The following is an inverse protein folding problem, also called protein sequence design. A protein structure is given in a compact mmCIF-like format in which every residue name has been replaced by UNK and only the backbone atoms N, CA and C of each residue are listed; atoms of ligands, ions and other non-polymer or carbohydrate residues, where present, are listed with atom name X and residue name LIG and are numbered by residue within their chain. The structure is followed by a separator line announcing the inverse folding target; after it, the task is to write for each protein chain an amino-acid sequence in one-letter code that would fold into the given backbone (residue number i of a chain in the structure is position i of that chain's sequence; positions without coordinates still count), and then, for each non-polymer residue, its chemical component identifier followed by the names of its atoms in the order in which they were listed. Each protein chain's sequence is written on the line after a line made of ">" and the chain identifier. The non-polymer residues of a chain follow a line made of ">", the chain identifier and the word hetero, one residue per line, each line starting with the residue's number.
data_IF_061040990562
#
_entry.id   IF_061040990562
#
_cell.length_a   1.000
_cell.length_b   1.000
_cell.length_c   1.000
_cell.angle_alpha   90.00
_cell.angle_beta   90.00
_cell.angle_gamma   90.00
#
_symmetry.space_group_name_H-M   'P 1'
#
loop_
_entity.id
_entity.type
_entity.pdbx_description
1 polymer ?
#
# COMPACT_ATOMS: atom_id res chain seq x y z
N UNK A 1 27.76 11.42 40.84
CA UNK A 1 27.33 12.55 41.47
C UNK A 1 27.47 13.73 40.42
N UNK A 2 27.11 13.61 39.51
CA UNK A 2 26.75 15.22 38.62
C UNK A 2 25.26 15.54 38.39
N UNK A 3 25.26 16.43 38.12
CA UNK A 3 23.36 17.10 38.46
C UNK A 3 23.29 17.34 36.30
N UNK A 4 22.55 16.72 36.12
CA UNK A 4 21.87 17.11 34.57
C UNK A 4 20.71 17.88 35.09
N UNK A 5 21.00 19.07 34.71
CA UNK A 5 19.71 20.01 35.43
C UNK A 5 20.34 21.62 34.68
N UNK A 6 20.90 21.87 33.39
CA UNK A 6 21.52 23.43 33.13
C UNK A 6 21.02 23.34 31.73
N UNK A 7 20.89 22.11 31.00
CA UNK A 7 21.05 22.68 29.37
C UNK A 7 19.47 22.85 28.87
N UNK A 8 18.25 22.84 29.24
CA UNK A 8 17.06 22.73 28.90
C UNK A 8 16.78 24.56 28.59
N UNK A 9 17.19 25.41 29.29
CA UNK A 9 16.25 26.78 29.19
C UNK A 9 16.94 27.46 28.70
N UNK A 10 18.00 27.61 27.30
CA UNK A 10 18.65 28.33 26.27
C UNK A 10 18.07 28.17 24.85
N UNK A 11 16.71 27.65 24.48
CA UNK A 11 16.71 27.29 23.33
C UNK A 11 15.17 27.75 23.17
N UNK A 12 14.22 28.63 24.27
CA UNK A 12 13.16 29.02 23.95
C UNK A 12 13.18 30.40 23.96
N UNK A 13 13.97 31.40 23.64
CA UNK A 13 14.28 32.84 23.89
C UNK A 13 14.86 33.64 22.61
N UNK A 14 14.42 33.18 21.10
CA UNK A 14 15.00 33.36 20.42
C UNK A 14 14.14 33.55 19.27
N UNK A 15 13.03 33.77 18.91
CA UNK A 15 12.01 34.10 17.79
C UNK A 15 10.87 34.64 18.30
N UNK A 16 10.84 35.84 18.81
CA UNK A 16 9.82 36.96 19.21
C UNK A 16 10.50 38.61 19.09
N UNK A 17 10.88 38.78 17.89
CA UNK A 17 10.94 40.55 17.69
C UNK A 17 11.91 40.78 16.45
N UNK A 18 11.32 41.29 15.53
CA UNK A 18 11.87 41.93 14.18
C UNK A 18 10.46 41.35 13.06
N UNK A 19 9.56 42.34 12.55
CA UNK A 19 9.52 43.28 11.89
C UNK A 19 8.18 43.88 11.92
N UNK A 20 7.96 45.03 12.23
CA UNK A 20 7.18 46.13 12.46
C UNK A 20 7.80 46.55 11.69
N UNK A 21 7.94 47.08 10.07
CA UNK A 21 7.91 48.18 9.33
C UNK A 21 8.52 47.51 7.63
N UNK A 22 6.99 48.56 7.31
CA UNK A 22 6.96 49.07 5.59
C UNK A 22 7.22 47.89 4.68
N UNK A 23 5.99 47.65 3.99
CA UNK A 23 5.81 48.53 2.76
C UNK A 23 4.45 48.03 1.91
N UNK A 24 4.01 48.75 1.38
CA UNK A 24 2.28 48.85 0.39
C UNK A 24 3.39 48.59 -0.88
N UNK A 25 2.62 47.39 -1.56
CA UNK A 25 2.49 47.22 -2.88
C UNK A 25 1.82 45.65 -3.32
N UNK A 26 0.40 45.98 -3.80
CA UNK A 26 -0.47 45.26 -4.16
C UNK A 26 0.59 43.64 -5.24
N UNK A 27 -0.18 43.01 -4.29
CA UNK A 27 0.13 41.82 -5.38
C UNK A 27 -1.29 41.01 -5.07
N UNK A 28 -1.97 40.65 -6.21
CA UNK A 28 -2.84 39.97 -6.20
C UNK A 28 -3.15 38.86 -6.29
N UNK A 29 -2.75 38.29 -4.96
CA UNK A 29 -3.30 36.60 -4.59
C UNK A 29 -4.48 36.48 -4.73
N UNK A 30 -4.95 35.47 -5.54
CA UNK A 30 -5.81 35.20 -6.30
C UNK A 30 -5.96 33.37 -5.55
N UNK A 31 -5.90 33.82 -4.22
CA UNK A 31 -6.06 32.39 -3.23
C UNK A 31 -7.58 32.26 -3.23
N UNK A 32 -7.68 31.10 -4.23
CA UNK A 32 -9.32 30.25 -4.15
C UNK A 32 -8.69 29.57 -2.69
N UNK A 33 -9.23 29.69 -1.26
CA UNK A 33 -9.30 29.21 -0.23
C UNK A 33 -10.23 28.38 -0.15
N UNK A 34 -10.74 27.29 -0.66
CA UNK A 34 -11.78 26.39 -0.31
C UNK A 34 -11.89 26.28 0.92
N UNK A 35 -12.79 27.16 1.04
CA UNK A 35 -13.37 27.07 2.86
C UNK A 35 -13.78 26.08 3.02
N UNK A 36 -12.74 25.11 3.64
CA UNK A 36 -13.33 23.78 4.40
C UNK A 36 -13.92 24.03 5.82
N UNK A 37 -14.94 24.42 6.23
CA UNK A 37 -15.30 24.18 6.77
C UNK A 37 -15.18 22.66 7.86
N UNK A 38 -14.78 23.32 9.02
CA UNK A 38 -15.09 22.94 10.55
C UNK A 38 -15.19 21.12 10.42
N UNK A 39 -13.42 20.40 10.44
CA UNK A 39 -13.71 18.87 10.90
C UNK A 39 -14.07 18.40 12.14
N UNK A 40 -15.78 18.45 12.08
CA UNK A 40 -16.24 18.15 13.40
C UNK A 40 -15.94 16.43 13.89
N UNK A 41 -16.19 16.19 14.97
CA UNK A 41 -15.19 14.41 15.30
C UNK A 41 -17.17 13.92 15.28
N UNK A 42 -17.47 12.89 14.31
CA UNK A 42 -18.36 12.11 14.46
C UNK A 42 -18.20 10.64 14.48
N UNK A 43 -19.00 10.11 15.07
CA UNK A 43 -19.09 8.38 15.65
C UNK A 43 -20.03 7.83 14.27
N UNK A 44 -19.92 6.41 14.16
CA UNK A 44 -20.62 5.61 13.22
C UNK A 44 -21.75 6.46 13.61
N UNK A 45 -22.78 6.14 11.92
CA UNK A 45 -24.15 6.24 12.63
C UNK A 45 -24.70 7.61 12.71
N UNK A 46 -23.82 8.58 13.29
CA UNK A 46 -24.06 10.13 13.32
C UNK A 46 -24.56 10.51 12.02
N UNK A 47 -25.59 11.72 12.00
CA UNK A 47 -26.22 11.97 11.00
C UNK A 47 -25.52 13.29 9.99
N UNK A 48 -24.90 13.39 8.94
CA UNK A 48 -23.99 14.24 8.29
C UNK A 48 -25.22 15.63 7.42
N UNK A 49 -26.06 14.99 6.68
CA UNK A 49 -26.99 15.94 5.95
C UNK A 49 -27.98 15.18 5.05
N UNK A 50 -28.43 15.73 4.19
CA UNK A 50 -29.24 14.86 3.48
C UNK A 50 -29.06 14.89 1.80
N UNK A 51 -29.31 13.65 1.35
CA UNK A 51 -28.98 13.97 -0.32
C UNK A 51 -29.13 14.69 -1.20
N UNK A 52 -30.17 16.02 -0.77
CA UNK A 52 -30.48 17.01 -1.47
C UNK A 52 -29.72 17.96 -1.42
N UNK A 53 -28.51 18.44 -0.60
CA UNK A 53 -27.93 19.07 -0.08
C UNK A 53 -26.59 18.42 -0.19
N UNK A 54 -26.35 17.05 -0.54
CA UNK A 54 -24.84 17.17 -0.57
C UNK A 54 -25.00 15.66 -1.16
N UNK A 55 -23.24 15.44 -2.05
CA UNK A 55 -23.47 14.10 -2.57
C UNK A 55 -22.39 13.32 -1.59
N UNK A 56 -22.85 11.78 -0.62
CA UNK A 56 -21.97 11.18 -0.48
C UNK A 56 -20.81 10.63 -0.96
N UNK A 57 -19.85 10.33 0.03
CA UNK A 57 -18.10 10.44 -0.23
C UNK A 57 -17.73 9.25 0.73
N UNK A 58 -16.40 9.33 0.80
CA UNK A 58 -15.70 8.16 1.48
C UNK A 58 -16.44 8.10 3.01
N UNK A 59 -16.30 7.19 3.45
CA UNK A 59 -16.87 7.08 5.16
C UNK A 59 -17.94 7.40 5.17
N UNK A 60 -19.14 7.28 4.69
CA UNK A 60 -20.16 7.68 4.42
C UNK A 60 -21.35 6.61 3.95
N UNK A 61 -22.54 6.43 4.32
CA UNK A 61 -23.54 5.70 3.62
C UNK A 61 -24.90 6.64 3.90
N UNK A 62 -26.04 6.12 2.95
CA UNK A 62 -27.18 6.77 3.05
C UNK A 62 -28.40 5.24 3.02
N UNK A 63 -29.10 6.68 4.06
CA UNK A 63 -29.95 5.20 4.69
C UNK A 63 -31.56 6.72 5.10
N UNK A 64 -33.19 6.06 3.86
CA UNK A 64 -34.06 7.03 3.66
C UNK A 64 -33.12 8.58 3.58
N UNK A 65 -32.68 8.90 2.48
CA UNK A 65 -32.40 10.21 2.09
C UNK A 65 -31.51 10.85 3.23
N UNK A 66 -31.12 10.38 4.08
CA UNK A 66 -30.35 10.92 5.00
C UNK A 66 -28.43 10.03 4.90
N UNK A 67 -27.71 10.87 4.84
CA UNK A 67 -25.94 10.77 5.05
C UNK A 67 -25.54 10.45 6.20
N UNK A 68 -25.72 9.53 6.99
CA UNK A 68 -24.86 8.74 7.94
C UNK A 68 -23.35 8.97 7.44
N UNK A 69 -22.27 8.99 9.07
CA UNK A 69 -21.06 8.33 8.93
C UNK A 69 -21.32 7.07 9.03
N UNK A 70 -20.20 6.36 8.45
CA UNK A 70 -19.98 4.72 8.49
C UNK A 70 -18.73 4.29 9.58
N UNK A 71 -17.99 5.39 9.61
CA UNK A 71 -16.47 5.20 10.48
C UNK A 71 -16.53 6.34 11.39
N UNK A 72 -15.43 6.19 12.86
CA UNK A 72 -15.83 7.10 13.40
C UNK A 72 -14.17 7.98 12.91
N UNK A 73 -14.83 9.56 12.97
CA UNK A 73 -13.59 10.48 11.94
C UNK A 73 -14.06 11.69 12.40
N UNK A 74 -13.09 12.42 11.34
CA UNK A 74 -13.69 13.90 11.06
C UNK A 74 -14.80 13.79 9.78
N UNK A 75 -15.34 14.37 9.97
CA UNK A 75 -16.31 15.14 8.98
C UNK A 75 -15.75 16.19 7.70
N UNK A 76 -15.73 15.90 6.99
CA UNK A 76 -14.99 16.86 5.87
C UNK A 76 -16.35 17.54 5.06
N UNK A 77 -16.60 18.56 4.93
CA UNK A 77 -17.60 19.48 4.34
C UNK A 77 -16.70 19.60 3.26
N UNK A 78 -17.11 19.43 1.88
CA UNK A 78 -16.77 20.36 0.67
C UNK A 78 -17.90 20.89 0.39
N UNK A 79 -18.18 22.49 0.30
CA UNK A 79 -19.25 23.32 0.07
C UNK A 79 -19.01 23.52 -1.67
N UNK A 80 -18.06 23.72 -1.62
CA UNK A 80 -17.74 23.99 -3.65
C UNK A 80 -18.47 22.84 -4.52
N UNK A 81 -18.16 21.31 -3.96
CA UNK A 81 -18.30 20.60 -4.86
C UNK A 81 -19.38 19.80 -4.21
N UNK A 82 -20.16 20.48 -3.14
CA UNK A 82 -21.31 19.68 -2.45
C UNK A 82 -20.90 18.50 -1.69
N UNK A 83 -20.38 17.88 -1.64
CA UNK A 83 -19.50 16.37 -0.69
C UNK A 83 -19.21 16.82 0.24
N UNK A 84 -19.90 15.51 1.18
CA UNK A 84 -19.59 15.09 2.06
C UNK A 84 -19.01 13.89 2.25
N UNK A 85 -17.79 14.02 3.24
CA UNK A 85 -16.90 12.93 3.93
C UNK A 85 -16.83 12.62 4.78
N UNK A 86 -15.71 11.61 5.24
CA UNK A 86 -15.57 10.98 6.57
C UNK A 86 -14.06 10.45 6.60
N UNK A 87 -13.07 11.41 7.22
CA UNK A 87 -11.76 11.05 6.91
C UNK A 87 -12.00 9.98 8.35
N UNK A 88 -11.14 8.68 8.31
CA UNK A 88 -10.84 7.85 9.69
C UNK A 88 -10.14 8.25 10.52
N UNK A 89 -10.31 8.43 11.69
CA UNK A 89 -8.94 8.14 12.82
C UNK A 89 -8.19 6.97 12.84
N UNK A 90 -9.29 6.01 12.82
CA UNK A 90 -8.42 4.53 12.85
C UNK A 90 -8.47 4.22 11.67
N UNK A 91 -7.22 3.35 11.33
CA UNK A 91 -7.18 2.53 10.18
C UNK A 91 -7.77 1.07 10.07
N UNK A 92 -8.64 1.10 9.25
CA UNK A 92 -9.14 -0.42 8.96
C UNK A 92 -8.07 -1.34 8.76
N UNK A 93 -8.43 -3.01 8.69
CA UNK A 93 -7.40 -3.69 8.19
C UNK A 93 -7.11 -3.26 6.76
N UNK A 94 -6.11 -3.17 6.33
CA UNK A 94 -5.83 -3.80 5.02
C UNK A 94 -6.25 -4.62 4.20
N UNK A 95 -7.22 -4.34 3.22
CA UNK A 95 -6.94 -5.45 2.10
C UNK A 95 -6.53 -5.32 0.93
N UNK A 96 -5.85 -6.24 0.04
CA UNK A 96 -5.72 -6.08 -1.44
C UNK A 96 -6.54 -5.88 -2.08
N UNK A 97 -6.66 -4.28 -3.12
CA UNK A 97 -7.21 -3.80 -3.80
C UNK A 97 -6.45 -3.94 -5.63
N UNK A 98 -7.27 -3.83 -6.74
CA UNK A 98 -6.76 -3.78 -8.28
C UNK A 98 -5.97 -2.29 -7.82
N UNK A 99 -4.62 -2.77 -8.20
CA UNK A 99 -3.72 -1.63 -8.35
C UNK A 99 -2.24 -1.96 -7.36
N UNK A 100 -2.94 -2.36 -6.14
CA UNK A 100 -2.00 -2.47 -5.20
C UNK A 100 -0.66 -3.67 -5.62
N UNK A 101 0.53 -3.28 -5.15
CA UNK A 101 1.72 -4.24 -5.01
C UNK A 101 1.71 -4.77 -3.93
N UNK A 102 1.44 -5.60 -3.73
CA UNK A 102 1.69 -7.08 -3.20
C UNK A 102 3.23 -7.74 -3.10
N UNK A 103 3.43 -8.27 -1.57
CA UNK A 103 4.18 -9.17 -1.22
C UNK A 103 4.00 -9.99 -0.76
N UNK A 104 4.65 -11.21 -1.03
CA UNK A 104 3.91 -12.66 -0.45
C UNK A 104 4.95 -13.97 -0.64
N UNK A 105 4.69 -14.80 -0.32
CA UNK A 105 5.19 -16.08 -0.28
C UNK A 105 4.06 -17.26 -1.01
N UNK A 106 4.80 -17.77 -2.09
CA UNK A 106 4.24 -18.91 -2.81
C UNK A 106 4.00 -20.22 -2.12
N UNK A 107 2.79 -20.40 -1.91
CA UNK A 107 2.48 -21.88 -0.94
C UNK A 107 2.28 -22.93 -1.87
N UNK A 108 1.72 -23.14 -3.31
CA UNK A 108 1.89 -24.41 -4.08
C UNK A 108 1.87 -23.67 -5.50
N UNK A 109 2.59 -24.45 -6.21
CA UNK A 109 2.54 -24.51 -7.49
C UNK A 109 1.87 -25.45 -8.74
N UNK A 110 1.15 -25.19 -9.34
CA UNK A 110 0.24 -26.54 -10.61
C UNK A 110 0.72 -25.89 -12.24
N UNK A 111 0.83 -26.56 -12.92
CA UNK A 111 1.04 -26.11 -14.76
C UNK A 111 0.94 -24.89 -14.88
N UNK A 112 -0.63 -24.25 -14.51
CA UNK A 112 -0.82 -22.94 -14.95
C UNK A 112 -1.04 -22.05 -13.68
N UNK A 113 -0.85 -22.15 -12.85
CA UNK A 113 -1.14 -21.73 -11.37
C UNK A 113 -0.22 -21.67 -10.69
N UNK A 114 -0.11 -20.47 -9.75
CA UNK A 114 0.37 -20.81 -8.74
C UNK A 114 -0.45 -19.94 -7.40
N UNK A 115 -0.24 -20.96 -6.24
CA UNK A 115 -0.74 -19.87 -5.18
C UNK A 115 0.27 -19.30 -3.86
N UNK A 116 -0.07 -17.90 -4.03
CA UNK A 116 0.64 -16.98 -3.39
C UNK A 116 0.15 -16.70 -1.95
N UNK A 117 0.11 -16.48 -0.41
CA UNK A 117 -0.35 -15.95 0.91
C UNK A 117 0.02 -14.47 0.77
N UNK A 118 -0.38 -13.86 0.36
CA UNK A 118 0.10 -11.90 0.38
C UNK A 118 -0.05 -11.87 1.65
N UNK A 119 1.13 -11.22 2.55
CA UNK A 119 2.17 -10.96 3.97
C UNK A 119 2.00 -9.61 3.65
N UNK A 120 2.46 -8.59 2.65
CA UNK A 120 2.69 -7.00 2.87
C UNK A 120 2.01 -6.60 1.40
N UNK A 121 1.08 -5.20 1.68
CA UNK A 121 0.63 -4.64 0.83
C UNK A 121 1.49 -3.05 0.62
N UNK A 122 1.91 -2.84 -0.57
CA UNK A 122 2.75 -1.27 -0.61
C UNK A 122 3.52 -0.91 0.55
N UNK A 123 4.51 -2.03 0.60
CA UNK A 123 5.75 -2.54 1.99
C UNK A 123 5.23 -2.23 3.34
N UNK A 124 3.68 -1.91 3.29
CA UNK A 124 3.09 -2.52 4.88
C UNK A 124 2.79 -3.84 5.18
N UNK A 125 2.95 -3.96 5.86
CA UNK A 125 2.75 -5.53 6.87
C UNK A 125 1.25 -5.61 7.01
N UNK A 126 0.75 -6.94 6.87
CA UNK A 126 -0.82 -7.29 7.22
C UNK A 126 -0.90 -7.80 8.74
N UNK A 127 -1.96 -7.85 9.34
CA UNK A 127 -2.21 -8.32 10.50
C UNK A 127 -2.75 -9.85 9.93
N UNK A 128 -2.54 -10.53 9.30
CA UNK A 128 -3.43 -11.95 8.72
C UNK A 128 -2.35 -11.60 7.31
N UNK A 129 -2.76 -13.02 6.59
CA UNK A 129 -2.45 -13.51 5.45
C UNK A 129 -4.06 -13.19 4.14
N UNK A 130 -3.35 -12.76 3.09
CA UNK A 130 -4.76 -12.79 2.08
C UNK A 130 -4.55 -13.89 0.71
N UNK A 131 -5.35 -14.47 0.54
CA UNK A 131 -4.73 -15.88 -0.86
C UNK A 131 -4.82 -14.91 -2.15
N UNK A 132 -3.77 -15.35 -2.82
CA UNK A 132 -3.89 -14.55 -4.16
C UNK A 132 -3.22 -15.96 -4.81
N UNK A 133 -3.60 -16.00 -6.59
CA UNK A 133 -3.70 -16.78 -7.43
C UNK A 133 -3.27 -15.54 -8.38
N UNK A 134 -1.85 -16.51 -9.02
CA UNK A 134 -0.91 -16.09 -9.84
C UNK A 134 -0.96 -16.94 -11.49
N UNK A 135 -1.56 -16.89 -12.32
CA UNK A 135 -1.77 -17.70 -13.44
C UNK A 135 -0.69 -17.24 -14.28
N UNK A 136 -0.34 -18.24 -15.15
CA UNK A 136 0.65 -17.99 -16.05
C UNK A 136 0.82 -17.32 -17.49
N UNK A 137 -0.34 -16.92 -18.04
CA UNK A 137 -1.25 -15.73 -18.70
C UNK A 137 -0.57 -14.50 -18.36
N UNK A 138 -0.57 -14.34 -16.93
CA UNK A 138 -0.23 -12.98 -16.07
C UNK A 138 1.06 -12.49 -15.33
N UNK A 139 2.26 -13.16 -16.38
CA UNK A 139 3.80 -14.15 -15.74
C UNK A 139 4.55 -12.49 -16.32
N UNK A 140 4.57 -12.71 -17.82
CA UNK A 140 5.39 -12.44 -18.46
C UNK A 140 4.51 -12.04 -19.80
N UNK A 141 4.65 -11.02 -20.76
CA UNK A 141 4.28 -10.71 -22.42
C UNK A 141 4.68 -12.48 -23.41
N UNK A 142 6.01 -12.60 -23.01
CA UNK A 142 6.10 -14.05 -24.16
C UNK A 142 5.97 -15.28 -23.11
N UNK A 143 5.41 -16.40 -24.02
CA UNK A 143 4.92 -17.20 -23.83
C UNK A 143 5.90 -18.17 -22.56
N UNK A 144 5.23 -18.45 -21.74
CA UNK A 144 5.96 -19.53 -20.28
C UNK A 144 5.18 -21.45 -20.66
N UNK A 145 6.01 -21.49 -20.77
CA UNK A 145 5.72 -22.89 -21.03
C UNK A 145 5.18 -24.05 -19.38
N UNK A 146 5.54 -23.68 -18.18
CA UNK A 146 5.40 -24.01 -16.80
C UNK A 146 5.30 -23.04 -15.97
N UNK A 147 4.81 -23.01 -14.86
CA UNK A 147 4.98 -21.95 -13.74
C UNK A 147 5.80 -22.50 -12.82
N UNK A 148 6.41 -23.72 -12.82
CA UNK A 148 7.71 -24.36 -11.73
C UNK A 148 8.95 -23.96 -12.21
N UNK A 149 8.87 -22.95 -13.84
CA UNK A 149 10.13 -22.26 -14.44
C UNK A 149 9.75 -20.79 -13.96
N UNK A 150 8.99 -20.20 -13.56
CA UNK A 150 8.59 -18.88 -12.52
C UNK A 150 8.60 -18.73 -11.65
N UNK A 151 8.11 -19.87 -10.46
CA UNK A 151 8.44 -19.75 -9.29
C UNK A 151 8.31 -21.39 -8.85
N UNK A 152 8.50 -21.13 -7.71
CA UNK A 152 8.88 -22.40 -6.80
C UNK A 152 7.99 -22.62 -4.94
N UNK A 153 7.53 -23.26 -4.83
CA UNK A 153 6.97 -23.20 -2.93
C UNK A 153 8.19 -22.51 -2.52
N UNK A 154 7.64 -22.13 -1.38
CA UNK A 154 8.67 -21.26 -0.85
C UNK A 154 9.13 -19.51 -1.36
N UNK A 155 9.24 -19.75 -2.71
CA UNK A 155 9.19 -17.98 -2.60
C UNK A 155 8.96 -17.02 -2.51
N UNK A 156 9.80 -16.09 -2.19
CA UNK A 156 9.01 -14.50 -2.09
C UNK A 156 8.57 -13.99 -3.27
N UNK A 157 7.12 -13.46 -3.58
CA UNK A 157 7.35 -13.40 -5.20
C UNK A 157 6.54 -11.53 -4.74
N UNK A 158 7.16 -10.36 -5.28
CA UNK A 158 6.17 -8.93 -5.70
C UNK A 158 5.15 -9.83 -6.64
N UNK A 159 3.91 -9.12 -6.74
CA UNK A 159 2.68 -9.22 -7.70
C UNK A 159 2.12 -8.01 -7.76
N UNK A 160 1.36 -7.43 -8.92
CA UNK A 160 0.41 -6.73 -8.77
C UNK A 160 -1.00 -7.05 -8.45
N UNK A 161 -2.18 -6.52 -8.29
CA UNK A 161 -3.44 -6.96 -8.27
C UNK A 161 -4.03 -6.61 -9.36
N UNK A 162 -4.54 -7.59 -10.12
CA UNK A 162 -4.79 -7.37 -11.57
C UNK A 162 -6.51 -7.23 -11.19
N UNK A 163 -7.26 -8.13 -10.50
CA UNK A 163 -8.55 -8.32 -10.00
C UNK A 163 -8.82 -9.05 -8.72
N UNK A 164 -10.14 -8.75 -8.66
CA UNK A 164 -10.61 -9.26 -6.84
C UNK A 164 -11.79 -10.28 -7.47
N UNK A 165 -11.85 -11.50 -7.20
CA UNK A 165 -12.53 -12.51 -7.07
C UNK A 165 -13.24 -13.19 -6.16
N UNK A 166 -14.15 -13.88 -5.81
CA UNK A 166 -14.42 -14.69 -4.37
C UNK A 166 -13.60 -14.89 -3.79
N UNK A 167 -13.34 -14.07 -2.67
CA UNK A 167 -12.24 -13.71 -2.16
C UNK A 167 -10.43 -13.82 -2.42
N UNK A 168 -10.48 -14.15 -3.48
CA UNK A 168 -9.00 -14.27 -4.16
C UNK A 168 -8.30 -13.43 -4.69
N UNK A 169 -7.05 -12.51 -4.58
CA UNK A 169 -6.62 -11.39 -4.91
C UNK A 169 -5.90 -11.87 -6.76
N UNK A 170 -6.72 -12.03 -8.14
CA UNK A 170 -5.88 -11.92 -9.07
C UNK A 170 -4.44 -11.43 -9.30
N UNK A 171 -3.32 -11.89 -9.43
CA UNK A 171 -1.98 -11.67 -9.54
C UNK A 171 -1.52 -10.99 -10.89
N UNK A 172 -0.39 -10.60 -11.23
CA UNK A 172 0.31 -9.88 -12.18
C UNK A 172 1.70 -9.90 -11.92
N UNK A 173 2.57 -10.24 -12.78
CA UNK A 173 3.91 -10.03 -12.51
C UNK A 173 4.84 -9.63 -13.94
N UNK A 174 3.29 -8.84 -14.79
CA UNK A 174 4.18 -8.70 -16.57
C UNK A 174 5.10 -7.80 -16.34
N UNK A 175 4.91 -6.74 -14.91
CA UNK A 175 6.51 -5.74 -15.12
C UNK A 175 7.52 -6.15 -14.54
N UNK A 176 8.55 -5.54 -15.34
CA UNK A 176 9.97 -5.90 -14.92
C UNK A 176 10.72 -6.22 -13.27
N UNK A 177 10.14 -4.74 -12.42
CA UNK A 177 9.78 -4.49 -11.06
C UNK A 177 9.56 -5.71 -10.30
N UNK A 178 8.60 -6.46 -11.04
CA UNK A 178 7.46 -7.64 -10.70
C UNK A 178 8.18 -8.76 -10.94
N UNK A 179 7.89 -10.02 -9.87
CA UNK A 179 8.69 -11.36 -9.57
C UNK A 179 9.05 -11.66 -8.48
N UNK A 180 9.15 -12.95 -8.84
CA UNK A 180 10.56 -13.25 -7.53
C UNK A 180 11.69 -12.37 -7.02
N UNK A 181 11.39 -12.02 -5.31
CA UNK A 181 12.46 -11.29 -4.88
C UNK A 181 13.27 -11.71 -4.25
N UNK A 182 12.99 -13.16 -3.31
CA UNK A 182 14.05 -14.51 -2.93
C UNK A 182 13.48 -15.51 -3.44
N UNK A 183 14.68 -16.22 -3.78
CA UNK A 183 13.90 -17.71 -4.24
C UNK A 183 14.96 -18.65 -2.81
N UNK A 184 14.29 -19.99 -3.01
CA UNK A 184 15.09 -21.00 -2.23
C UNK A 184 15.36 -22.18 -3.38
N UNK A 185 16.38 -22.67 -2.79
CA UNK A 185 16.71 -24.02 -3.50
C UNK A 185 16.25 -25.45 -3.16
N UNK A 186 15.13 -25.56 -4.38
CA UNK A 186 14.65 -26.91 -3.79
C UNK A 186 15.15 -28.42 -3.55
N UNK A 187 16.32 -28.10 -3.40
CA UNK A 187 16.51 -29.49 -2.99
C UNK A 187 17.60 -29.20 -1.55
N UNK A 188 18.39 -28.48 -1.10
CA UNK A 188 18.86 -27.86 0.20
C UNK A 188 18.05 -26.58 0.54
N UNK A 189 17.46 -25.79 -0.02
CA UNK A 189 16.72 -24.95 1.04
C UNK A 189 17.59 -23.61 1.27
N UNK A 190 18.84 -24.01 0.46
CA UNK A 190 19.55 -22.19 0.95
C UNK A 190 19.15 -21.10 -0.16
N UNK A 191 19.10 -20.26 0.14
CA UNK A 191 18.86 -18.80 -0.64
C UNK A 191 19.74 -18.88 -1.58
N UNK A 192 19.06 -19.06 -3.25
CA UNK A 192 19.41 -18.70 -4.70
C UNK A 192 20.26 -17.22 -4.93
N UNK A 193 21.27 -17.48 -5.19
CA UNK A 193 22.22 -16.44 -6.07
C UNK A 193 21.99 -15.88 -7.27
N UNK A 194 21.67 -14.78 -8.01
CA UNK A 194 21.60 -14.45 -9.38
C UNK A 194 22.57 -14.35 -9.95
N UNK A 195 23.04 -15.40 -10.54
CA UNK A 195 24.51 -15.13 -11.66
C UNK A 195 23.75 -14.55 -13.19
N UNK A 196 24.15 -13.72 -13.68
CA UNK A 196 23.55 -13.29 -15.38
C UNK A 196 22.00 -13.44 -15.23
N UNK A 197 21.89 -14.57 -15.57
CA UNK A 197 20.00 -15.22 -16.02
C UNK A 197 19.73 -16.21 -15.56
N UNK A 198 21.04 -17.02 -14.85
CA UNK A 198 20.30 -17.89 -14.22
C UNK A 198 20.48 -18.07 -12.37
N UNK A 199 19.73 -19.00 -11.83
CA UNK A 199 19.61 -19.06 -10.19
C UNK A 199 20.47 -19.79 -10.15
N UNK A 200 21.84 -19.30 -9.00
CA UNK A 200 22.60 -20.75 -8.54
C UNK A 200 22.22 -20.45 -7.25
N UNK A 201 22.52 -22.18 -6.36
CA UNK A 201 22.98 -22.51 -4.81
C UNK A 201 24.23 -22.41 -5.06
N UNK A 202 24.84 -21.96 -3.82
CA UNK A 202 26.17 -21.64 -3.94
C UNK A 202 26.78 -22.91 -2.72
N UNK A 203 25.46 -23.67 -2.10
CA UNK A 203 25.89 -24.63 -0.95
C UNK A 203 25.95 -26.14 -1.90
N UNK A 204 25.19 -25.97 -3.01
CA UNK A 204 25.02 -27.57 -3.63
C UNK A 204 25.24 -27.70 -4.98
N UNK A 205 25.55 -26.38 -5.64
CA UNK A 205 25.79 -26.05 -7.36
C UNK A 205 24.51 -26.16 -7.71
N UNK A 206 23.36 -26.26 -7.66
CA UNK A 206 22.12 -26.48 -8.50
C UNK A 206 21.76 -25.17 -9.06
N UNK A 207 21.77 -25.37 -10.08
CA UNK A 207 21.30 -23.97 -11.18
C UNK A 207 19.39 -24.59 -11.35
N UNK A 208 18.82 -23.21 -11.00
CA UNK A 208 17.59 -22.84 -11.18
C UNK A 208 16.88 -21.67 -12.26
N UNK A 209 15.87 -21.60 -12.54
CA UNK A 209 15.17 -20.76 -13.48
C UNK A 209 13.81 -20.56 -12.25
N UNK A 210 13.99 -18.76 -12.29
CA UNK A 210 13.17 -18.57 -12.03
C UNK A 210 12.58 -17.03 -12.86
N UNK A 211 11.49 -16.35 -12.72
CA UNK A 211 11.38 -14.99 -13.10
C UNK A 211 11.58 -13.90 -12.13
N UNK A 212 12.74 -13.67 -11.95
CA UNK A 212 13.53 -12.55 -10.81
C UNK A 212 12.98 -11.06 -11.54
N UNK A 213 12.57 -10.40 -10.38
CA UNK A 213 12.67 -8.69 -9.92
C UNK A 213 13.44 -8.47 -10.22
N UNK A 214 13.71 -7.05 -10.99
CA UNK A 214 15.00 -6.14 -11.10
C UNK A 214 15.85 -5.75 -9.85
N UNK A 215 15.46 -5.85 -8.65
CA UNK A 215 15.88 -6.01 -7.72
C UNK A 215 16.26 -6.95 -6.62
N UNK A 216 16.39 -8.32 -7.27
CA UNK A 216 16.72 -9.62 -6.65
C UNK A 216 17.32 -9.45 -5.71
N UNK A 217 17.20 -10.09 -4.64
CA UNK A 217 18.51 -10.05 -3.36
C UNK A 217 18.73 -8.57 -2.70
N UNK A 218 18.54 -7.53 -3.39
CA UNK A 218 18.22 -6.54 -2.36
C UNK A 218 17.64 -6.05 -1.61
N UNK A 219 17.35 -6.82 -0.15
CA UNK A 219 16.84 -6.41 0.97
C UNK A 219 15.42 -5.73 0.90
N UNK A 220 14.41 -6.29 1.02
CA UNK A 220 13.34 -6.05 1.07
C UNK A 220 12.36 -7.61 2.58
N UNK A 221 12.92 -7.20 3.53
CA UNK A 221 12.25 -7.83 4.68
C UNK A 221 12.04 -6.98 5.88
#
# INVERSE_FOLDING_TARGET
>A
MYPFSKCLRLIMRKHLLVDLHNNKKGIYMTSRSSERKSSQFVLPGERLGVIEEFIPDTGTYVKDGIIYSRVIGRALLDLSNKRVSVRPLVHGARVPKVGNIVLGQVSNVQTDNAGVRISKIDDKPLSGFFSGVLHVSDVQLSYVESMFNVCKPGDLIRAKVISEKNQVSHLSTKDKSLGVVYAFCSQCGYTLELKRQTMYCPRCGKTEKRKTALDYGKGIL
#
